data_IF_919388477807
#
_entry.id   IF_919388477807
#
_cell.length_a   1.000
_cell.length_b   1.000
_cell.length_c   1.000
_cell.angle_alpha   90.00
_cell.angle_beta   90.00
_cell.angle_gamma   90.00
#
_symmetry.space_group_name_H-M   'P 1'
#
loop_
_entity.id
_entity.type
_entity.pdbx_description
1 polymer ?
#
# COMPACT_ATOMS: atom_id res chain seq x y z
N UNK A 1 26.25 22.86 -12.63
CA UNK A 1 27.76 22.33 -12.06
C UNK A 1 28.24 22.10 -10.71
N UNK A 2 28.65 20.49 -11.04
CA UNK A 2 29.48 19.71 -10.09
C UNK A 2 29.40 18.53 -10.39
N UNK A 3 30.58 17.81 -10.35
CA UNK A 3 30.50 16.52 -11.15
C UNK A 3 30.90 15.55 -10.00
N UNK A 4 30.63 14.39 -9.37
CA UNK A 4 31.15 13.86 -8.85
C UNK A 4 31.41 12.05 -9.32
N UNK A 5 32.55 11.71 -9.93
CA UNK A 5 33.05 10.60 -10.70
C UNK A 5 33.44 9.35 -9.75
N UNK A 6 33.30 8.47 -9.50
CA UNK A 6 33.85 7.03 -9.12
C UNK A 6 35.48 6.83 -9.63
N UNK A 7 35.86 5.77 -8.65
CA UNK A 7 36.53 5.00 -8.70
C UNK A 7 36.89 3.64 -8.52
N UNK A 8 37.41 2.60 -9.27
CA UNK A 8 37.37 1.33 -9.49
C UNK A 8 38.61 0.97 -8.87
N UNK A 9 38.44 -0.37 -7.88
CA UNK A 9 39.97 -1.38 -8.12
C UNK A 9 39.53 -2.97 -7.81
N UNK A 10 40.28 -3.90 -9.08
CA UNK A 10 40.14 -5.00 -9.65
C UNK A 10 40.32 -6.30 -8.39
N UNK A 11 39.57 -7.27 -8.34
CA UNK A 11 39.95 -8.85 -8.92
C UNK A 11 39.79 -9.68 -7.72
N UNK A 12 38.69 -10.32 -8.87
CA UNK A 12 39.67 -11.35 -9.55
C UNK A 12 39.81 -13.43 -9.13
N UNK A 13 38.76 -14.29 -9.78
CA UNK A 13 39.11 -15.60 -9.91
C UNK A 13 37.64 -16.42 -10.17
N UNK A 14 37.79 -17.48 -11.19
CA UNK A 14 37.03 -17.93 -11.94
C UNK A 14 36.51 -19.39 -11.28
N UNK A 15 35.56 -20.14 -10.82
CA UNK A 15 34.92 -21.36 -11.87
C UNK A 15 33.79 -22.21 -11.98
N UNK A 16 33.50 -22.84 -12.59
CA UNK A 16 32.21 -24.12 -12.90
C UNK A 16 31.06 -24.18 -12.49
N UNK A 17 30.20 -24.28 -12.74
CA UNK A 17 29.83 -25.59 -12.71
C UNK A 17 28.31 -25.37 -13.44
N UNK A 18 27.45 -26.37 -14.33
CA UNK A 18 26.10 -26.46 -15.05
C UNK A 18 24.79 -26.44 -14.21
N UNK A 19 24.00 -26.15 -14.26
CA UNK A 19 22.49 -26.91 -14.90
C UNK A 19 21.49 -26.16 -13.82
N UNK A 20 20.30 -26.07 -13.94
CA UNK A 20 18.84 -26.46 -13.95
C UNK A 20 18.13 -24.93 -14.62
N UNK A 21 17.12 -25.84 -15.51
CA UNK A 21 15.82 -25.09 -16.01
C UNK A 21 14.63 -25.35 -15.14
N UNK A 22 14.38 -25.33 -13.80
CA UNK A 22 13.15 -25.34 -13.51
C UNK A 22 13.30 -24.58 -12.35
N UNK A 23 14.11 -23.93 -11.82
CA UNK A 23 13.42 -23.12 -10.69
C UNK A 23 13.60 -21.23 -11.52
N UNK A 24 13.49 -20.93 -12.25
CA UNK A 24 12.95 -19.53 -12.42
C UNK A 24 11.47 -18.96 -12.03
N UNK A 25 10.42 -19.93 -11.35
CA UNK A 25 9.00 -19.28 -11.40
C UNK A 25 8.83 -18.78 -10.04
N UNK A 26 9.62 -19.47 -9.05
CA UNK A 26 9.96 -19.34 -7.63
C UNK A 26 10.65 -18.33 -7.34
N UNK A 27 11.52 -17.61 -8.11
CA UNK A 27 12.89 -16.60 -7.91
C UNK A 27 11.84 -15.00 -8.30
N UNK A 28 11.18 -14.79 -9.23
CA UNK A 28 10.72 -13.90 -9.23
C UNK A 28 9.69 -13.39 -8.20
N UNK A 29 8.84 -14.38 -7.59
CA UNK A 29 7.81 -14.17 -6.49
C UNK A 29 8.65 -13.07 -5.43
N UNK A 30 9.89 -13.92 -5.04
CA UNK A 30 10.23 -14.05 -3.71
C UNK A 30 11.32 -12.74 -4.16
N UNK A 31 11.98 -12.09 -5.33
CA UNK A 31 12.21 -10.56 -5.91
C UNK A 31 11.61 -9.39 -5.62
N UNK A 32 10.43 -9.75 -5.54
CA UNK A 32 8.86 -8.70 -5.24
C UNK A 32 8.71 -8.50 -4.10
N UNK A 33 8.61 -8.81 -3.25
CA UNK A 33 8.89 -8.45 -1.76
C UNK A 33 9.52 -8.05 -1.14
N UNK A 34 10.96 -7.67 -1.47
CA UNK A 34 12.02 -7.68 -1.44
C UNK A 34 11.61 -5.88 -2.05
N UNK A 35 11.56 -5.75 -3.43
CA UNK A 35 11.04 -4.39 -3.91
C UNK A 35 9.85 -3.49 -3.29
N UNK A 36 8.97 -4.37 -2.86
CA UNK A 36 7.88 -3.86 -2.35
C UNK A 36 8.49 -3.28 -0.75
N UNK A 37 9.27 -3.92 -0.41
CA UNK A 37 9.88 -3.56 1.25
C UNK A 37 11.09 -2.70 1.12
N UNK A 38 12.19 -2.40 -0.11
CA UNK A 38 12.91 -1.41 -0.25
C UNK A 38 12.48 -0.35 -1.14
N UNK A 39 11.56 0.22 -1.62
CA UNK A 39 10.97 1.20 -1.78
C UNK A 39 10.38 2.48 -0.76
N UNK A 40 10.51 1.44 0.27
CA UNK A 40 9.91 2.37 1.68
C UNK A 40 8.81 3.17 1.70
N UNK A 41 7.91 3.48 0.84
CA UNK A 41 6.47 3.85 0.19
C UNK A 41 6.25 2.55 -0.51
N UNK A 42 4.74 2.08 -0.63
CA UNK A 42 4.46 2.10 -2.23
C UNK A 42 3.95 3.22 -2.83
N UNK A 43 3.90 3.13 -3.81
CA UNK A 43 3.82 4.31 -5.02
C UNK A 43 2.48 4.09 -4.27
N UNK A 44 1.77 4.98 -3.38
CA UNK A 44 0.69 4.87 -2.30
C UNK A 44 -0.61 6.01 -3.25
N UNK A 45 -0.65 5.47 -3.90
CA UNK A 45 -2.20 5.97 -4.91
C UNK A 45 -1.98 5.08 -6.29
N UNK A 46 -2.73 3.55 -6.31
CA UNK A 46 -2.57 3.46 -7.22
C UNK A 46 -4.08 3.50 -8.26
N UNK A 47 -4.09 5.06 -7.86
CA UNK A 47 -5.01 5.54 -8.74
C UNK A 47 -4.21 6.58 -9.31
N UNK A 48 -3.20 6.85 -8.68
CA UNK A 48 -2.68 8.30 -9.72
C UNK A 48 -2.12 7.46 -11.09
N UNK A 49 -0.74 6.63 -11.03
CA UNK A 49 -0.12 6.59 -12.18
C UNK A 49 -1.18 5.77 -13.15
N UNK A 50 -1.36 6.20 -13.99
CA UNK A 50 -2.25 5.25 -15.59
C UNK A 50 -1.59 5.44 -16.79
N UNK A 51 0.00 5.66 -16.69
CA UNK A 51 0.79 4.82 -17.67
C UNK A 51 2.33 5.09 -17.15
N UNK A 52 3.37 4.07 -17.58
CA UNK A 52 4.78 4.38 -17.94
C UNK A 52 5.05 4.88 -19.18
N UNK A 53 6.09 5.79 -19.47
CA UNK A 53 7.05 6.33 -20.60
C UNK A 53 8.30 5.65 -20.52
N UNK A 54 8.20 4.90 -21.33
CA UNK A 54 9.36 3.91 -21.81
C UNK A 54 10.28 4.23 -23.32
N UNK A 55 10.83 3.63 -23.26
CA UNK A 55 11.14 3.58 -25.00
C UNK A 55 11.42 2.02 -25.26
N UNK A 56 11.84 2.00 -26.84
CA UNK A 56 12.02 0.27 -27.16
C UNK A 56 13.17 -0.51 -26.49
N UNK A 57 13.86 0.31 -25.58
CA UNK A 57 15.08 -0.30 -25.23
C UNK A 57 14.78 -0.18 -23.56
N UNK A 58 13.42 -0.23 -23.26
CA UNK A 58 12.70 0.14 -21.67
C UNK A 58 13.60 1.41 -21.46
N UNK A 59 14.02 1.31 -20.43
CA UNK A 59 14.97 2.78 -19.59
C UNK A 59 16.35 2.92 -19.75
N UNK A 60 16.35 3.48 -20.87
CA UNK A 60 17.89 3.50 -21.41
C UNK A 60 18.05 5.38 -21.43
N UNK A 61 19.32 6.15 -21.25
CA UNK A 61 19.71 6.79 -20.81
C UNK A 61 19.38 7.64 -21.98
N UNK A 62 19.78 7.34 -23.30
CA UNK A 62 19.73 8.10 -24.44
C UNK A 62 18.52 8.90 -24.98
N UNK A 63 17.15 7.87 -24.71
CA UNK A 63 16.28 8.12 -24.88
C UNK A 63 15.19 9.45 -24.00
N UNK A 64 16.41 9.41 -22.56
CA UNK A 64 15.22 10.55 -21.56
C UNK A 64 14.82 11.67 -21.62
N UNK A 65 15.36 12.37 -22.70
CA UNK A 65 14.68 13.75 -23.29
C UNK A 65 13.86 13.55 -24.02
N UNK A 66 13.63 12.64 -24.75
CA UNK A 66 12.07 12.15 -25.85
C UNK A 66 11.38 11.32 -24.27
N UNK A 67 11.49 10.79 -23.91
CA UNK A 67 10.57 10.11 -22.45
C UNK A 67 9.75 11.25 -22.06
N UNK A 68 10.47 12.02 -21.55
CA UNK A 68 10.38 13.56 -20.22
C UNK A 68 9.61 14.51 -20.84
N UNK A 69 9.77 15.23 -22.59
CA UNK A 69 8.69 15.83 -23.09
C UNK A 69 7.51 14.86 -23.36
N UNK A 70 7.48 13.90 -23.50
CA UNK A 70 5.91 13.07 -23.72
C UNK A 70 5.37 12.95 -22.36
N UNK A 71 5.97 12.76 -21.93
CA UNK A 71 5.65 12.55 -19.94
C UNK A 71 5.19 14.12 -19.41
N UNK A 72 5.23 14.98 -19.86
CA UNK A 72 5.05 16.58 -19.60
C UNK A 72 3.60 16.82 -20.45
N UNK A 73 3.80 16.18 -21.75
CA UNK A 73 2.67 16.89 -22.65
C UNK A 73 1.12 15.59 -21.33
N UNK A 74 1.57 14.52 -21.19
CA UNK A 74 0.97 13.30 -20.30
C UNK A 74 -0.10 14.36 -18.96
N UNK A 75 1.19 15.43 -18.04
CA UNK A 75 0.69 15.91 -17.59
C UNK A 75 0.01 17.10 -17.52
N UNK A 76 0.46 17.68 -18.58
CA UNK A 76 -0.30 18.69 -18.83
C UNK A 76 -1.96 18.73 -19.51
N UNK A 77 -2.26 17.52 -19.62
CA UNK A 77 -3.01 16.61 -19.89
C UNK A 77 -4.05 16.29 -18.90
N UNK A 78 -3.63 16.49 -17.91
CA UNK A 78 -3.88 15.78 -16.61
C UNK A 78 -4.09 14.51 -16.22
N UNK A 79 -3.09 13.43 -17.07
CA UNK A 79 -3.03 12.27 -16.92
C UNK A 79 -1.96 11.73 -16.16
N UNK A 80 -1.87 11.24 -15.19
CA UNK A 80 -0.54 11.04 -14.12
C UNK A 80 0.47 10.10 -14.69
N UNK A 81 1.10 10.27 -15.67
CA UNK A 81 1.99 9.35 -16.00
C UNK A 81 3.86 9.20 -15.37
N UNK A 82 4.04 8.31 -15.50
CA UNK A 82 5.49 8.67 -14.88
C UNK A 82 6.33 8.12 -15.97
N UNK A 83 7.52 8.76 -15.50
CA UNK A 83 9.34 8.10 -16.92
C UNK A 83 10.16 8.20 -15.80
N UNK A 84 11.20 6.85 -15.66
CA UNK A 84 11.99 7.05 -14.73
C UNK A 84 13.48 7.56 -15.50
N UNK A 85 14.17 8.42 -14.84
CA UNK A 85 15.04 8.88 -15.22
C UNK A 85 16.46 7.89 -16.03
N UNK A 86 16.70 6.89 -14.42
CA UNK A 86 17.65 5.86 -14.75
C UNK A 86 16.80 4.56 -13.99
N UNK A 87 16.98 3.46 -14.30
CA UNK A 87 16.53 2.18 -13.50
C UNK A 87 17.52 1.89 -12.40
N UNK A 88 18.61 2.41 -12.41
CA UNK A 88 19.76 2.13 -11.28
C UNK A 88 19.55 2.05 -10.26
N UNK A 89 18.44 2.82 -9.35
CA UNK A 89 18.29 2.73 -7.58
C UNK A 89 17.26 1.91 -7.69
N UNK A 90 15.97 1.63 -8.50
CA UNK A 90 15.38 0.02 -8.72
C UNK A 90 16.14 -1.16 -8.74
N UNK A 91 16.98 -1.14 -9.75
CA UNK A 91 17.67 -2.09 -9.88
C UNK A 91 18.16 -2.35 -8.46
N UNK A 92 19.02 -1.51 -7.94
CA UNK A 92 20.35 -1.75 -6.66
C UNK A 92 18.92 -2.68 -5.55
N UNK A 93 17.90 -2.27 -5.69
CA UNK A 93 17.29 -3.21 -4.87
C UNK A 93 16.65 -4.28 -5.25
N UNK A 94 16.30 -4.71 -6.54
CA UNK A 94 16.06 -5.56 -7.44
C UNK A 94 17.37 -6.51 -7.23
N UNK A 95 18.46 -6.47 -7.43
CA UNK A 95 19.58 -7.26 -7.77
C UNK A 95 20.06 -7.50 -6.54
N UNK A 96 19.74 -6.61 -5.42
CA UNK A 96 19.92 -7.15 -3.88
C UNK A 96 19.21 -8.09 -3.75
N UNK A 97 17.70 -8.87 -3.98
CA UNK A 97 17.36 -9.47 -4.02
C UNK A 97 17.40 -10.92 -4.57
N UNK A 98 18.22 -10.75 -5.51
CA UNK A 98 18.89 -11.94 -7.00
C UNK A 98 20.34 -12.21 -6.73
N UNK A 99 20.96 -12.03 -5.58
CA UNK A 99 22.30 -12.00 -5.38
C UNK A 99 22.95 -13.27 -5.41
N UNK A 100 22.51 -14.27 -5.37
CA UNK A 100 22.84 -15.45 -5.96
C UNK A 100 23.37 -15.73 -6.85
N UNK A 101 22.72 -15.26 -8.02
CA UNK A 101 23.43 -15.49 -9.71
C UNK A 101 24.83 -14.43 -10.01
N UNK A 102 26.09 -15.67 -9.98
CA UNK A 102 27.56 -14.39 -10.24
C UNK A 102 27.74 -14.05 -11.00
N UNK A 103 27.52 -12.66 -10.69
CA UNK A 103 28.60 -11.27 -11.45
C UNK A 103 29.01 -11.57 -13.08
N UNK A 104 27.55 -11.36 -13.57
CA UNK A 104 27.94 -11.25 -15.29
C UNK A 104 27.68 -9.72 -15.42
N UNK A 105 28.17 -9.11 -16.35
CA UNK A 105 27.99 -7.40 -16.62
C UNK A 105 26.39 -7.75 -17.45
N UNK A 106 25.66 -7.71 -16.29
CA UNK A 106 23.99 -7.39 -16.30
C UNK A 106 24.06 -6.26 -16.67
N UNK A 107 23.88 -5.78 -18.06
CA UNK A 107 23.05 -4.34 -18.57
C UNK A 107 22.12 -4.05 -17.55
N UNK A 108 22.12 -2.67 -16.99
CA UNK A 108 21.51 -2.29 -16.09
C UNK A 108 19.91 -1.69 -16.24
N UNK A 109 20.03 -2.09 -17.82
CA UNK A 109 18.56 -1.77 -18.46
C UNK A 109 17.28 -2.76 -18.28
N UNK A 110 16.26 -2.29 -18.28
CA UNK A 110 15.38 -3.24 -18.37
C UNK A 110 14.82 -3.31 -19.41
N UNK A 111 14.39 -4.50 -20.01
CA UNK A 111 13.77 -4.47 -20.99
C UNK A 111 12.18 -4.44 -21.22
N UNK A 112 12.16 -3.86 -21.99
CA UNK A 112 10.09 -3.03 -22.67
C UNK A 112 9.40 -4.13 -21.71
N UNK A 113 9.85 -5.77 -22.21
CA UNK A 113 8.93 -6.72 -21.46
C UNK A 113 9.02 -6.46 -19.80
N UNK A 114 10.36 -7.07 -19.25
CA UNK A 114 10.38 -6.63 -17.63
C UNK A 114 9.68 -5.60 -17.09
N UNK A 115 9.77 -4.49 -18.13
CA UNK A 115 8.87 -3.35 -17.34
C UNK A 115 7.33 -3.38 -17.21
N UNK A 116 6.96 -3.69 -18.62
CA UNK A 116 5.44 -4.42 -18.72
C UNK A 116 4.95 -5.29 -17.29
N UNK A 117 6.19 -6.64 -17.43
CA UNK A 117 5.48 -7.14 -16.31
C UNK A 117 5.40 -6.34 -14.72
N UNK A 118 6.36 -5.35 -14.54
CA UNK A 118 6.37 -5.14 -12.92
C UNK A 118 5.39 -3.35 -13.14
N UNK A 119 4.70 -3.19 -14.45
CA UNK A 119 3.53 -1.94 -14.76
C UNK A 119 2.70 -3.15 -14.51
N UNK A 120 2.12 -4.62 -14.86
CA UNK A 120 1.36 -5.28 -14.73
C UNK A 120 0.97 -5.58 -12.90
N UNK A 121 1.81 -5.78 -12.33
CA UNK A 121 1.93 -5.87 -10.47
C UNK A 121 1.97 -4.59 -10.03
N UNK A 122 2.00 -3.53 -10.55
CA UNK A 122 1.81 -2.11 -9.84
C UNK A 122 0.21 -1.86 -10.37
N UNK A 123 -0.48 -2.59 -11.07
CA UNK A 123 -1.96 -2.38 -11.44
C UNK A 123 -2.06 -0.80 -12.58
N UNK A 124 -1.07 -0.83 -13.45
CA UNK A 124 -0.57 0.35 -14.26
C UNK A 124 -1.17 0.26 -15.74
N UNK A 125 -2.32 0.28 -16.30
CA UNK A 125 -2.94 -0.55 -17.51
C UNK A 125 -1.87 0.21 -18.74
N UNK A 126 -0.99 0.86 -18.90
CA UNK A 126 -0.64 1.43 -19.96
C UNK A 126 1.09 1.80 -20.42
N UNK A 127 1.73 1.20 -21.48
CA UNK A 127 3.10 2.12 -21.30
C UNK A 127 3.04 2.13 -22.68
N UNK A 128 3.03 3.63 -22.59
CA UNK A 128 3.82 4.57 -23.98
C UNK A 128 5.29 4.19 -24.22
N UNK A 129 5.46 3.61 -25.28
CA UNK A 129 6.81 3.56 -26.00
C UNK A 129 7.16 4.51 -26.85
N UNK A 130 8.44 5.32 -26.49
CA UNK A 130 8.73 6.01 -27.21
C UNK A 130 10.52 6.01 -28.01
N UNK A 131 10.01 5.77 -29.25
CA UNK A 131 10.70 5.86 -30.26
C UNK A 131 11.68 7.34 -30.71
N UNK A 132 13.18 7.38 -30.41
CA UNK A 132 13.27 9.20 -31.03
C UNK A 132 13.00 9.93 -32.44
N UNK A 133 13.21 8.25 -33.73
CA UNK A 133 13.00 8.36 -34.95
C UNK A 133 11.48 8.66 -35.40
N UNK A 134 10.57 8.01 -34.66
CA UNK A 134 8.99 8.05 -34.54
C UNK A 134 8.48 9.11 -33.98
N UNK A 135 8.74 10.26 -32.89
CA UNK A 135 9.00 10.97 -32.01
C UNK A 135 9.23 12.12 -33.43
N UNK A 136 10.61 12.17 -33.67
CA UNK A 136 10.72 13.22 -34.67
C UNK A 136 10.26 13.39 -35.72
N UNK A 137 10.61 12.30 -36.89
CA UNK A 137 9.92 12.47 -37.84
C UNK A 137 8.22 12.20 -38.06
N UNK A 138 7.64 11.59 -37.22
CA UNK A 138 6.44 11.75 -37.75
C UNK A 138 5.50 12.65 -35.90
N UNK A 139 6.22 12.77 -34.98
CA UNK A 139 5.01 13.15 -34.19
C UNK A 139 4.55 12.30 -33.00
N UNK A 140 4.96 11.16 -32.94
CA UNK A 140 3.88 9.46 -32.87
C UNK A 140 4.78 8.68 -32.29
N UNK A 141 4.35 8.10 -30.78
CA UNK A 141 4.56 6.99 -30.68
C UNK A 141 3.52 5.85 -30.41
N UNK A 142 4.12 4.92 -29.63
CA UNK A 142 3.42 3.77 -29.47
C UNK A 142 2.68 3.18 -28.29
N UNK A 143 1.48 2.97 -27.95
CA UNK A 143 1.06 2.71 -26.70
C UNK A 143 0.62 0.95 -26.65
N UNK A 144 1.17 0.43 -25.76
CA UNK A 144 1.07 -0.71 -25.17
C UNK A 144 0.23 -0.95 -23.98
N UNK A 145 -0.97 -2.19 -24.33
CA UNK A 145 -1.72 -2.23 -22.95
C UNK A 145 -1.66 -3.14 -22.42
N UNK A 146 -0.74 -3.15 -20.84
CA UNK A 146 -0.41 -4.12 -20.14
C UNK A 146 -1.76 -4.60 -19.33
N UNK A 147 -1.60 -5.66 -20.45
CA UNK A 147 -3.00 -7.03 -20.19
C UNK A 147 -3.26 -7.27 -18.92
N UNK A 148 -3.99 -7.31 -18.07
CA UNK A 148 -4.17 -7.84 -16.98
C UNK A 148 -5.11 -8.63 -16.90
N UNK A 149 -5.23 -9.96 -17.88
CA UNK A 149 -6.27 -11.21 -18.26
C UNK A 149 -6.05 -11.59 -17.26
N UNK A 150 -7.04 -11.75 -16.30
CA UNK A 150 -6.54 -12.88 -15.10
C UNK A 150 -6.67 -14.35 -15.42
N UNK A 151 -7.09 -14.74 -16.85
CA UNK A 151 -7.09 -15.69 -17.07
C UNK A 151 -5.48 -16.64 -17.89
N UNK A 152 -4.53 -16.36 -17.60
CA UNK A 152 -3.37 -17.10 -17.08
C UNK A 152 -2.65 -17.88 -17.92
N UNK A 153 -2.94 -17.38 -19.56
CA UNK A 153 -2.60 -18.35 -20.70
C UNK A 153 -2.17 -17.36 -21.71
N UNK A 154 -1.53 -15.96 -21.61
CA UNK A 154 -0.60 -15.35 -23.35
C UNK A 154 0.21 -14.69 -22.26
N UNK A 155 1.77 -14.99 -22.38
CA UNK A 155 2.82 -14.15 -22.20
C UNK A 155 3.79 -13.79 -22.77
N UNK A 156 3.46 -14.27 -24.52
CA UNK A 156 4.55 -14.24 -25.67
C UNK A 156 4.06 -14.07 -27.20
N UNK A 157 2.84 -12.97 -27.23
CA UNK A 157 1.86 -12.91 -28.19
C UNK A 157 2.44 -11.17 -28.48
N UNK A 158 2.81 -10.84 -29.22
CA UNK A 158 3.08 -9.24 -29.39
C UNK A 158 2.24 -9.01 -29.22
N UNK A 159 2.08 -8.16 -28.30
CA UNK A 159 0.64 -7.35 -28.11
C UNK A 159 0.61 -6.40 -28.87
N UNK A 160 -1.03 -5.79 -29.41
CA UNK A 160 -1.39 -4.85 -30.30
C UNK A 160 -0.34 -3.65 -29.91
N UNK A 161 0.61 -3.27 -29.73
CA UNK A 161 0.93 -1.87 -29.95
C UNK A 161 0.46 -0.65 -31.01
N UNK A 162 -0.58 0.13 -30.56
CA UNK A 162 -0.76 0.98 -31.33
C UNK A 162 -0.20 2.60 -31.52
N UNK A 163 -0.17 2.52 -33.24
CA UNK A 163 1.25 4.25 -33.22
C UNK A 163 -0.02 5.35 -32.93
N UNK A 164 0.19 6.16 -32.61
CA UNK A 164 -0.72 7.22 -32.06
C UNK A 164 0.13 8.44 -31.88
N UNK A 165 -0.42 9.99 -32.64
CA UNK A 165 0.12 11.11 -33.20
C UNK A 165 0.82 11.33 -31.34
N UNK A 166 1.44 12.28 -30.81
CA UNK A 166 1.47 12.86 -29.81
C UNK A 166 0.48 13.44 -29.38
N UNK A 167 0.00 14.68 -30.33
CA UNK A 167 -1.10 15.28 -29.97
C UNK A 167 -2.52 14.53 -29.58
N UNK A 168 -2.45 13.47 -30.12
CA UNK A 168 -3.76 12.73 -30.03
C UNK A 168 -3.94 11.68 -28.63
N UNK A 169 -2.66 11.30 -28.38
CA UNK A 169 -2.14 10.68 -27.13
C UNK A 169 -3.05 10.85 -25.78
N UNK A 170 -3.46 12.07 -25.51
CA UNK A 170 -3.85 12.41 -23.80
C UNK A 170 -5.38 11.90 -24.09
N UNK A 171 -6.17 12.15 -25.37
CA UNK A 171 -7.65 11.88 -25.23
C UNK A 171 -7.48 10.10 -25.45
N UNK A 172 -6.87 9.69 -26.56
CA UNK A 172 -6.71 8.28 -26.31
C UNK A 172 -7.08 7.68 -25.62
N UNK A 173 -5.69 8.05 -24.21
CA UNK A 173 -5.36 7.48 -22.92
C UNK A 173 -6.41 7.47 -22.27
N UNK A 174 -6.85 8.81 -21.88
CA UNK A 174 -8.65 9.22 -21.54
C UNK A 174 -9.94 7.96 -21.68
N UNK A 175 -10.03 7.77 -23.16
CA UNK A 175 -11.20 7.25 -23.60
C UNK A 175 -10.94 5.43 -22.71
N UNK A 176 -9.50 5.24 -22.47
CA UNK A 176 -8.97 3.82 -22.46
C UNK A 176 -9.40 3.74 -21.38
N UNK A 177 -8.67 4.54 -20.59
CA UNK A 177 -8.84 4.39 -19.02
C UNK A 177 -10.26 4.85 -18.64
N UNK A 178 -11.45 5.21 -19.04
CA UNK A 178 -12.66 5.48 -19.09
C UNK A 178 -13.45 4.21 -18.89
N UNK A 179 -13.25 3.55 -20.39
CA UNK A 179 -13.31 2.18 -20.93
C UNK A 179 -13.06 1.10 -19.48
N UNK A 180 -11.95 1.79 -18.97
CA UNK A 180 -11.93 0.63 -17.74
C UNK A 180 -12.13 0.57 -16.65
N UNK A 181 -12.60 1.62 -16.29
CA UNK A 181 -13.49 1.92 -14.89
C UNK A 181 -14.78 1.12 -15.19
N UNK A 182 -15.92 0.67 -16.44
CA UNK A 182 -16.75 0.65 -17.00
C UNK A 182 -16.71 -1.02 -16.17
N UNK A 183 -15.87 -1.06 -15.97
CA UNK A 183 -15.67 -3.03 -16.00
C UNK A 183 -15.72 -3.20 -13.99
N UNK A 184 -14.53 -2.17 -13.66
CA UNK A 184 -14.76 -2.58 -11.90
C UNK A 184 -16.30 -2.22 -11.09
N UNK A 185 -17.15 -1.41 -11.70
CA UNK A 185 -18.49 -1.30 -11.50
C UNK A 185 -19.17 -2.82 -11.47
N UNK A 186 -19.13 -3.81 -12.23
CA UNK A 186 -19.48 -4.93 -12.33
C UNK A 186 -19.18 -5.71 -11.46
N UNK A 187 -18.46 -5.95 -10.29
CA UNK A 187 -18.07 -6.36 -8.95
C UNK A 187 -19.56 -5.74 -7.87
N UNK A 188 -20.14 -5.93 -7.15
CA UNK A 188 -21.08 -5.85 -6.31
C UNK A 188 -20.29 -4.93 -5.38
N UNK A 189 -20.19 -3.43 -5.64
CA UNK A 189 -19.76 -2.54 -4.53
C UNK A 189 -21.08 -1.87 -4.16
N UNK A 190 -21.18 -1.99 -2.89
CA UNK A 190 -22.68 -1.61 -2.41
C UNK A 190 -22.16 0.29 -2.46
N UNK A 191 -23.27 0.89 -2.73
CA UNK A 191 -23.81 2.20 -2.84
C UNK A 191 -23.03 2.97 -1.45
N UNK A 192 -22.13 3.50 -1.91
CA UNK A 192 -21.49 4.60 -1.30
C UNK A 192 -20.75 5.72 -1.46
N UNK A 193 -20.29 6.09 -2.63
CA UNK A 193 -19.93 7.33 -3.52
C UNK A 193 -20.87 8.54 -4.09
N UNK A 194 -21.84 8.38 -3.36
CA UNK A 194 -22.80 9.49 -4.21
C UNK A 194 -23.13 10.60 -2.47
N UNK A 195 -22.44 10.02 -1.79
CA UNK A 195 -22.63 11.49 -0.58
C UNK A 195 -21.32 12.34 -1.20
N UNK A 196 -20.39 12.09 -1.74
CA UNK A 196 -19.05 12.81 -2.15
C UNK A 196 -19.16 13.91 -3.59
N UNK A 197 -20.12 13.61 -4.32
CA UNK A 197 -20.32 14.55 -5.47
C UNK A 197 -21.14 15.97 -5.03
N UNK A 198 -21.65 15.39 -3.70
CA UNK A 198 -22.74 17.01 -3.48
C UNK A 198 -21.99 18.42 -2.78
N UNK A 199 -20.62 18.05 -2.74
CA UNK A 199 -19.73 19.01 -1.94
C UNK A 199 -19.04 19.84 -3.08
N UNK A 200 -18.96 19.67 -4.15
CA UNK A 200 -18.15 19.67 -5.52
C UNK A 200 -19.13 21.02 -6.20
N UNK A 201 -20.15 21.55 -5.91
CA UNK A 201 -20.99 22.24 -6.02
C UNK A 201 -21.14 23.69 -5.36
N UNK A 202 -20.56 23.92 -4.20
CA UNK A 202 -20.60 25.10 -3.38
C UNK A 202 -19.39 25.41 -3.52
N UNK A 203 -18.13 25.57 -3.99
CA UNK A 203 -16.31 25.92 -4.37
C UNK A 203 -16.61 27.18 -5.56
N UNK A 204 -17.84 27.62 -6.41
CA UNK A 204 -17.57 28.39 -7.30
C UNK A 204 -17.58 30.07 -6.23
N UNK A 205 -16.90 30.13 -5.31
CA UNK A 205 -17.16 31.63 -4.66
C UNK A 205 -15.35 31.39 -4.21
N UNK A 206 -14.48 31.34 -4.92
CA UNK A 206 -13.47 32.40 -4.56
C UNK A 206 -12.22 32.12 -2.91
N UNK A 207 -11.89 30.70 -2.90
CA UNK A 207 -10.41 30.41 -2.08
C UNK A 207 -10.40 29.60 -2.05
N UNK A 208 -8.81 29.19 -3.15
CA UNK A 208 -8.59 28.03 -3.24
C UNK A 208 -7.93 27.24 -1.71
N UNK A 209 -8.44 26.27 -1.77
CA UNK A 209 -8.22 25.19 -0.84
C UNK A 209 -6.78 24.40 -0.63
N UNK A 210 -6.08 24.89 0.12
CA UNK A 210 -4.35 24.79 -0.12
C UNK A 210 -4.48 22.48 -0.52
N UNK A 211 -3.35 22.37 -1.39
CA UNK A 211 -3.11 20.82 -1.64
C UNK A 211 -3.28 19.50 -0.08
N UNK A 212 -2.90 20.52 0.66
CA UNK A 212 -2.98 19.80 1.52
C UNK A 212 -4.05 19.15 3.00
N UNK A 213 -5.27 20.09 2.07
CA UNK A 213 -6.74 19.46 2.85
C UNK A 213 -7.58 18.65 2.22
N UNK A 214 -7.22 17.96 0.75
CA UNK A 214 -8.20 16.98 -0.07
C UNK A 214 -7.67 15.97 0.64
N UNK A 215 -6.22 15.66 0.70
CA UNK A 215 -5.58 13.71 1.33
C UNK A 215 -5.70 13.79 2.62
N UNK A 216 -6.80 15.07 2.95
CA UNK A 216 -7.31 14.79 5.04
C UNK A 216 -9.02 13.82 4.80
N UNK A 217 -9.79 14.04 3.96
CA UNK A 217 -10.80 13.52 3.82
C UNK A 217 -11.00 11.85 3.28
N UNK A 218 -9.85 11.44 3.48
CA UNK A 218 -9.86 9.93 3.31
C UNK A 218 -9.12 9.16 4.32
N UNK A 219 -8.44 10.23 5.11
CA UNK A 219 -7.79 9.92 6.47
C UNK A 219 -8.69 8.76 7.18
N UNK A 220 -8.11 7.49 7.45
CA UNK A 220 -8.93 6.33 8.24
C UNK A 220 -8.31 6.81 9.65
N UNK A 221 -9.68 7.31 10.12
CA UNK A 221 -9.84 7.35 11.95
C UNK A 221 -8.97 6.44 12.97
N UNK A 222 -7.98 6.43 12.96
CA UNK A 222 -7.31 5.12 13.84
C UNK A 222 -7.30 5.49 15.37
N UNK A 223 -8.15 5.25 16.12
CA UNK A 223 -8.30 5.32 17.70
C UNK A 223 -7.05 4.54 18.18
N UNK A 224 -5.85 5.03 18.98
CA UNK A 224 -4.88 4.47 19.54
C UNK A 224 -4.47 4.11 20.85
N UNK A 225 -4.88 3.04 21.32
CA UNK A 225 -4.71 2.62 22.79
C UNK A 225 -3.18 2.25 23.27
N UNK A 226 -2.73 3.01 24.05
CA UNK A 226 -1.17 2.34 24.56
C UNK A 226 -1.64 1.35 26.00
N UNK A 227 -1.11 0.50 26.37
CA UNK A 227 -1.33 -0.97 27.40
C UNK A 227 0.10 -0.80 27.99
N UNK A 228 0.05 -0.36 29.34
CA UNK A 228 1.38 -0.97 29.73
C UNK A 228 1.20 -0.99 31.33
N UNK A 229 1.91 -2.01 31.64
CA UNK A 229 1.81 -2.92 33.17
C UNK A 229 1.27 -1.97 34.14
N UNK A 230 1.56 -1.07 34.27
CA UNK A 230 1.69 0.13 35.68
C UNK A 230 0.37 1.05 35.49
N UNK A 231 -0.08 1.08 33.94
CA UNK A 231 -1.03 2.09 34.21
C UNK A 231 -2.73 1.77 34.69
N UNK A 232 -2.80 2.06 36.11
CA UNK A 232 -4.30 2.18 36.29
C UNK A 232 -4.69 3.30 36.04
N UNK A 233 -5.65 3.48 35.36
CA UNK A 233 -6.77 5.01 35.27
C UNK A 233 -6.45 5.48 36.69
N UNK A 234 -5.80 6.43 36.86
CA UNK A 234 -6.66 7.25 38.15
C UNK A 234 -5.23 7.72 38.80
N UNK A 235 -3.98 7.72 38.77
CA UNK A 235 -2.67 7.70 39.44
C UNK A 235 -2.38 9.52 38.50
N UNK A 236 -2.12 10.20 39.32
CA UNK A 236 -1.19 11.58 38.12
C UNK A 236 0.22 10.87 37.47
N UNK A 237 -0.11 11.08 36.07
CA UNK A 237 1.01 10.67 35.49
C UNK A 237 2.28 11.53 35.11
N UNK A 238 3.35 11.37 35.22
CA UNK A 238 4.49 12.24 35.00
C UNK A 238 4.36 12.30 33.93
N UNK A 239 4.93 14.00 33.83
CA UNK A 239 5.10 14.47 32.04
C UNK A 239 5.69 13.77 31.44
N UNK A 240 7.09 13.22 31.89
CA UNK A 240 8.12 12.49 30.73
C UNK A 240 7.28 11.33 30.37
N UNK A 241 6.62 10.47 31.12
CA UNK A 241 5.85 9.10 30.75
C UNK A 241 4.80 9.62 29.73
N UNK A 242 4.04 10.42 30.16
CA UNK A 242 3.12 10.80 28.62
C UNK A 242 4.23 11.26 27.35
N UNK A 243 5.14 11.75 27.42
CA UNK A 243 5.66 11.96 26.05
C UNK A 243 6.37 11.14 25.53
N UNK A 244 7.26 10.38 25.83
CA UNK A 244 7.11 8.34 25.87
C UNK A 244 5.71 7.66 25.09
N UNK A 245 4.46 8.01 25.69
CA UNK A 245 3.53 6.89 25.21
C UNK A 245 2.66 8.11 24.55
N UNK A 246 2.93 9.33 24.32
CA UNK A 246 2.49 9.79 22.84
C UNK A 246 3.30 9.44 21.63
N UNK A 247 4.81 9.46 21.78
CA UNK A 247 5.39 9.09 20.99
C UNK A 247 5.01 7.63 20.45
N UNK A 248 5.19 6.61 21.33
CA UNK A 248 4.97 5.37 21.09
C UNK A 248 3.05 5.42 19.96
N UNK A 249 2.33 6.06 21.00
CA UNK A 249 0.68 6.04 19.90
C UNK A 249 0.92 6.39 18.93
N UNK A 250 2.12 7.69 18.13
CA UNK A 250 1.98 8.36 16.94
C UNK A 250 2.53 6.97 16.21
N UNK A 251 3.76 7.02 16.96
CA UNK A 251 4.32 5.55 16.04
C UNK A 251 3.57 4.30 15.63
N UNK A 252 2.82 4.17 16.90
CA UNK A 252 2.22 2.87 16.00
C UNK A 252 0.83 3.38 15.23
N UNK A 253 0.06 4.57 15.74
CA UNK A 253 -0.78 5.17 14.34
C UNK A 253 -0.37 4.96 12.91
N UNK A 254 0.89 5.75 13.41
CA UNK A 254 1.19 5.55 11.45
C UNK A 254 1.40 4.46 10.87
N UNK A 255 1.67 3.31 11.59
CA UNK A 255 2.42 2.03 11.13
C UNK A 255 1.06 1.32 11.28
N UNK A 256 -0.05 1.59 12.04
CA UNK A 256 -1.54 1.56 11.82
C UNK A 256 -2.19 1.95 10.14
N UNK A 257 -1.92 2.84 10.23
CA UNK A 257 -2.82 3.89 9.07
C UNK A 257 -1.60 2.96 7.69
N UNK A 258 -0.56 2.86 7.76
CA UNK A 258 0.55 1.92 6.44
C UNK A 258 -0.41 0.44 6.20
N UNK A 259 -0.64 -0.16 7.67
CA UNK A 259 -1.28 -1.63 7.19
C UNK A 259 -2.81 -1.67 6.96
N UNK A 260 -3.78 -0.99 7.50
CA UNK A 260 -5.06 -0.74 7.65
C UNK A 260 -6.03 -0.11 6.17
N UNK A 261 -5.12 0.41 5.30
CA UNK A 261 -4.77 1.44 4.25
C UNK A 261 -4.47 -0.08 3.17
N UNK A 262 -4.08 -0.87 3.25
CA UNK A 262 -4.51 -2.26 2.10
C UNK A 262 -5.56 -3.22 2.63
N UNK A 263 -6.51 -2.87 3.67
CA UNK A 263 -7.81 -3.57 4.00
C UNK A 263 -8.88 -3.29 4.39
N UNK A 264 -8.73 -1.88 4.97
CA UNK A 264 -10.24 -1.06 5.36
C UNK A 264 -10.30 -0.59 3.78
N UNK A 265 -11.54 -0.76 3.62
CA UNK A 265 -12.00 0.34 2.94
C UNK A 265 -13.25 1.18 3.49
N UNK A 266 -12.35 2.10 4.45
CA UNK A 266 -12.41 3.27 4.74
C UNK A 266 -13.22 2.87 6.43
N UNK A 267 -13.13 1.60 6.80
CA UNK A 267 -13.86 2.05 8.47
C UNK A 267 -12.53 2.28 9.56
N UNK A 268 -13.34 2.63 10.31
CA UNK A 268 -12.37 3.07 11.74
C UNK A 268 -12.04 1.75 12.63
N UNK A 269 -10.57 1.92 12.56
CA UNK A 269 -9.74 0.65 13.25
C UNK A 269 -9.49 1.26 14.65
N UNK A 270 -9.75 0.34 15.80
CA UNK A 270 -9.19 0.47 16.84
C UNK A 270 -7.59 0.01 16.84
N UNK A 271 -6.65 0.79 17.60
CA UNK A 271 -5.28 0.30 17.42
C UNK A 271 -4.92 0.15 19.09
N UNK A 272 -4.26 -1.57 19.49
CA UNK A 272 -3.95 -1.56 20.86
C UNK A 272 -2.36 -1.59 20.82
N UNK A 273 -2.00 -0.37 21.17
CA UNK A 273 -0.31 -0.72 21.41
C UNK A 273 0.05 -1.40 22.70
N UNK A 274 0.83 -2.50 22.73
CA UNK A 274 1.27 -2.76 24.10
C UNK A 274 3.02 -3.61 24.04
N UNK A 275 3.57 -3.56 24.90
CA UNK A 275 5.11 -4.10 25.20
C UNK A 275 4.76 -5.47 25.92
N UNK A 276 3.59 -6.08 24.58
CA UNK A 276 4.03 -7.86 25.25
C UNK A 276 4.60 -8.09 23.46
N UNK A 277 5.21 -9.57 23.73
CA UNK A 277 5.89 -10.31 22.86
C UNK A 277 4.64 -10.84 21.64
N UNK A 278 4.95 -10.19 20.57
CA UNK A 278 3.84 -10.75 19.20
C UNK A 278 2.98 -12.05 19.40
N UNK A 279 3.89 -12.63 19.80
CA UNK A 279 3.52 -14.26 19.60
C UNK A 279 2.26 -14.19 20.87
N UNK A 280 2.83 -13.56 21.77
CA UNK A 280 1.85 -13.51 22.93
C UNK A 280 0.77 -12.72 22.74
N UNK A 281 0.86 -11.39 22.33
CA UNK A 281 0.11 -10.76 21.62
C UNK A 281 -1.40 -11.64 20.67
N UNK A 282 -0.54 -12.00 19.52
CA UNK A 282 -1.34 -13.03 19.14
C UNK A 282 -2.29 -13.91 19.74
N UNK A 283 -1.28 -14.78 20.41
CA UNK A 283 -2.03 -15.76 21.07
C UNK A 283 -3.50 -15.42 21.87
N UNK A 284 -3.67 -14.20 22.67
CA UNK A 284 -4.18 -13.49 23.26
C UNK A 284 -5.41 -13.33 22.08
N UNK A 285 -5.41 -12.72 21.48
CA UNK A 285 -6.13 -12.38 20.52
C UNK A 285 -6.90 -13.45 19.81
N UNK A 286 -6.12 -14.63 19.45
CA UNK A 286 -6.95 -15.52 18.91
C UNK A 286 -7.79 -16.60 19.83
N UNK A 287 -7.11 -16.38 21.37
CA UNK A 287 -8.12 -16.91 22.09
C UNK A 287 -9.35 -15.83 22.63
N UNK A 288 -9.13 -14.40 22.34
CA UNK A 288 -10.54 -13.77 22.50
C UNK A 288 -11.69 -13.88 21.37
N UNK A 289 -10.80 -13.76 20.10
CA UNK A 289 -11.94 -13.92 18.92
C UNK A 289 -12.68 -15.94 19.01
N UNK A 290 -11.99 -16.59 19.65
CA UNK A 290 -12.38 -18.16 19.69
C UNK A 290 -13.17 -18.41 21.15
N UNK A 291 -13.59 -17.78 21.51
CA UNK A 291 -14.64 -18.00 22.81
C UNK A 291 -15.90 -17.20 21.98
N UNK A 292 -16.75 -18.13 22.20
CA UNK A 292 -18.17 -17.20 21.29
C UNK A 292 -18.33 -16.21 21.67
N UNK A 293 -18.37 -15.62 22.97
CA UNK A 293 -18.66 -14.49 23.73
C UNK A 293 -17.21 -14.19 23.70
N UNK A 294 -17.62 -12.85 23.85
CA UNK A 294 -16.42 -12.22 23.59
C UNK A 294 -15.64 -11.55 24.92
N UNK A 295 -15.26 -12.75 25.52
CA UNK A 295 -14.76 -12.84 27.48
C UNK A 295 -13.41 -12.66 27.16
N UNK A 296 -12.86 -11.42 27.30
CA UNK A 296 -11.42 -10.91 26.82
C UNK A 296 -10.82 -11.27 28.45
N UNK A 297 -11.21 -11.12 29.57
CA UNK A 297 -11.22 -11.41 31.06
C UNK A 297 -10.70 -13.09 30.89
N UNK A 298 -11.60 -14.04 30.50
CA UNK A 298 -11.28 -15.52 30.13
C UNK A 298 -10.14 -15.60 29.25
N UNK A 299 -10.17 -15.08 28.21
CA UNK A 299 -9.07 -15.44 27.53
C UNK A 299 -7.47 -14.58 28.08
N UNK A 300 -7.91 -14.10 28.71
CA UNK A 300 -6.49 -13.14 29.43
C UNK A 300 -5.86 -14.44 30.46
N UNK A 301 -7.16 -15.51 31.41
CA UNK A 301 -6.65 -16.16 32.43
C UNK A 301 -6.09 -17.56 31.59
N UNK A 302 -6.74 -17.91 30.33
CA UNK A 302 -5.44 -18.83 29.76
C UNK A 302 -4.35 -18.44 29.25
N UNK A 303 -4.21 -17.29 28.59
CA UNK A 303 -3.03 -17.00 27.98
C UNK A 303 -2.00 -16.84 29.28
N UNK A 304 -2.26 -16.14 30.35
CA UNK A 304 -1.59 -16.05 31.93
C UNK A 304 -1.41 -17.15 32.63
N UNK A 305 -2.07 -18.21 32.34
CA UNK A 305 -1.43 -19.77 32.88
C UNK A 305 -0.51 -20.24 31.90
N UNK A 306 -0.26 -19.41 31.05
CA UNK A 306 1.10 -19.73 29.87
C UNK A 306 1.95 -19.18 30.52
N UNK A 307 1.77 -17.68 30.15
CA UNK A 307 2.89 -16.88 30.33
C UNK A 307 2.71 -15.86 31.68
N UNK A 308 2.93 -16.27 32.97
CA UNK A 308 2.43 -15.66 34.10
C UNK A 308 3.33 -14.33 34.36
N UNK A 309 4.88 -14.27 33.55
CA UNK A 309 5.63 -13.06 33.61
C UNK A 309 4.51 -11.90 33.31
N UNK A 310 3.81 -11.88 32.37
CA UNK A 310 3.17 -10.80 31.34
C UNK A 310 1.83 -11.11 32.48
N UNK A 311 1.85 -11.43 33.60
CA UNK A 311 0.03 -11.27 34.16
C UNK A 311 -0.49 -9.85 34.25
N UNK A 312 0.07 -9.07 34.71
CA UNK A 312 -0.38 -7.30 35.14
C UNK A 312 -0.72 -7.20 33.53
N UNK A 313 0.33 -7.16 32.51
CA UNK A 313 0.37 -6.24 30.71
C UNK A 313 -1.28 -7.06 30.45
N UNK A 314 -1.75 -8.09 30.27
CA UNK A 314 -2.29 -9.07 30.25
C UNK A 314 -3.60 -8.75 30.58
N UNK A 315 -3.91 -8.94 32.05
CA UNK A 315 -5.16 -7.95 32.65
C UNK A 315 -5.22 -6.52 32.05
N UNK A 316 -4.14 -5.75 31.78
CA UNK A 316 -4.68 -4.78 31.38
C UNK A 316 -5.05 -4.28 29.99
N UNK A 317 -4.40 -5.56 29.26
CA UNK A 317 -4.83 -5.60 27.78
C UNK A 317 -6.38 -5.89 28.29
N UNK A 318 -6.89 -6.73 28.50
CA UNK A 318 -7.94 -7.20 28.95
C UNK A 318 -8.91 -6.71 29.14
N UNK A 319 -8.77 -5.54 29.98
CA UNK A 319 -9.87 -4.64 30.33
C UNK A 319 -9.51 -3.52 29.15
N UNK A 320 -8.46 -2.96 28.69
CA UNK A 320 -8.84 -1.98 28.00
C UNK A 320 -9.48 -2.39 26.58
N UNK A 321 -9.55 -3.28 26.23
CA UNK A 321 -10.06 -4.03 25.41
C UNK A 321 -11.64 -4.59 25.28
N UNK A 322 -11.90 -4.67 26.84
CA UNK A 322 -13.78 -5.09 27.41
C UNK A 322 -13.88 -3.39 27.11
N UNK A 323 -13.56 -2.73 27.44
CA UNK A 323 -14.15 -1.02 27.47
C UNK A 323 -13.85 -0.35 25.60
N UNK A 324 -13.04 -1.01 25.18
CA UNK A 324 -13.32 -0.50 23.70
C UNK A 324 -14.40 -1.21 22.90
N UNK A 325 -15.01 -2.45 23.66
CA UNK A 325 -16.08 -3.69 22.91
C UNK A 325 -17.14 -2.32 23.49
N UNK A 326 -17.07 -2.09 24.57
CA UNK A 326 -18.56 -1.64 25.52
C UNK A 326 -18.67 -0.40 25.16
N UNK A 327 -17.29 0.45 24.29
CA UNK A 327 -18.12 1.72 23.36
C UNK A 327 -18.27 1.87 22.67
N UNK A 328 -17.87 0.65 21.87
CA UNK A 328 -18.74 0.67 20.24
C UNK A 328 -20.18 -0.08 20.52
N UNK A 329 -20.43 -0.63 21.52
CA UNK A 329 -21.82 -0.71 21.39
C UNK A 329 -22.68 0.28 22.26
N UNK A 330 -22.21 1.54 22.80
CA UNK A 330 -23.24 2.48 23.26
C UNK A 330 -23.06 3.87 22.12
N UNK A 331 -21.99 3.63 21.43
CA UNK A 331 -21.80 4.71 20.46
C UNK A 331 -23.21 4.56 19.69
N UNK A 332 -23.58 3.72 19.08
CA UNK A 332 -24.56 3.61 18.56
C UNK A 332 -26.27 4.46 18.40
N UNK A 333 -26.04 4.49 19.70
CA UNK A 333 -27.61 4.61 20.38
C UNK A 333 -27.63 5.89 20.88
N UNK A 334 -26.81 7.23 20.30
CA UNK A 334 -27.14 8.30 21.06
C UNK A 334 -27.81 9.09 20.15
N UNK A 335 -27.92 9.10 18.54
CA UNK A 335 -28.26 10.10 17.78
C UNK A 335 -29.60 10.05 17.39
N UNK A 336 -30.35 9.30 18.22
CA UNK A 336 -32.23 9.18 17.87
C UNK A 336 -33.00 9.00 18.49
N UNK A 337 -33.67 10.43 18.87
CA UNK A 337 -34.57 10.66 19.96
C UNK A 337 -35.82 9.65 19.51
N UNK A 338 -36.28 9.70 20.50
CA UNK A 338 -37.93 9.55 20.81
C UNK A 338 -39.10 8.61 19.32
N UNK A 339 -39.22 7.47 19.47
CA UNK A 339 -39.30 6.96 18.22
C UNK A 339 -39.94 5.78 18.29
N UNK A 340 -40.88 5.25 19.03
CA UNK A 340 -41.87 3.94 18.86
C UNK A 340 -40.37 2.74 17.94
N UNK A 341 -40.58 1.43 19.08
CA UNK A 341 -41.28 0.26 18.78
C UNK A 341 -40.87 -0.45 17.26
N UNK A 342 -39.65 -0.79 16.36
CA UNK A 342 -39.41 -1.36 15.83
C UNK A 342 -38.71 -2.60 16.41
N UNK A 343 -39.09 -4.23 16.23
CA UNK A 343 -38.46 -5.28 16.83
C UNK A 343 -37.32 -5.43 15.74
N UNK A 344 -36.72 -4.66 15.06
CA UNK A 344 -35.19 -4.96 14.47
C UNK A 344 -34.00 -5.48 15.36
N UNK A 345 -34.00 -6.94 14.44
CA UNK A 345 -32.82 -7.65 15.53
C UNK A 345 -31.45 -6.34 15.01
N UNK A 346 -30.81 -6.10 16.00
CA UNK A 346 -29.53 -4.68 15.76
C UNK A 346 -28.53 -6.03 15.48
N UNK A 347 -28.11 -5.91 14.30
CA UNK A 347 -26.78 -6.56 13.76
C UNK A 347 -25.89 -5.53 14.21
N UNK A 348 -24.74 -6.05 15.22
CA UNK A 348 -23.72 -5.24 15.20
C UNK A 348 -22.46 -5.69 14.65
N UNK A 349 -22.17 -4.52 14.07
CA UNK A 349 -21.01 -4.61 13.13
C UNK A 349 -19.47 -5.42 13.55
N UNK A 350 -18.84 -5.76 13.21
CA UNK A 350 -17.78 -6.56 13.43
C UNK A 350 -16.51 -5.25 14.09
N UNK A 351 -16.00 -5.38 15.24
CA UNK A 351 -15.05 -4.61 15.86
C UNK A 351 -13.27 -4.99 15.19
N UNK A 352 -13.05 -4.54 14.60
CA UNK A 352 -12.04 -4.42 13.92
C UNK A 352 -10.60 -3.81 14.89
N UNK A 353 -9.87 -5.08 15.75
CA UNK A 353 -8.85 -4.25 16.27
C UNK A 353 -7.69 -4.70 15.78
N UNK A 354 -6.76 -3.42 15.89
CA UNK A 354 -5.19 -3.91 15.24
C UNK A 354 -4.77 -3.87 16.38
N UNK A 355 -3.73 -5.14 16.54
CA UNK A 355 -2.93 -5.54 17.82
C UNK A 355 -1.36 -5.05 17.03
N UNK A 356 -0.60 -4.07 18.53
CA UNK A 356 0.60 -3.52 18.07
C UNK A 356 1.62 -4.11 18.88
N UNK A 357 2.13 -5.26 18.97
CA UNK A 357 3.84 -5.88 19.34
C UNK A 357 4.88 -4.20 19.39
N UNK A 358 4.95 -3.57 20.55
CA UNK A 358 5.85 -2.37 20.62
C UNK A 358 7.37 -3.33 20.54
N UNK A 359 7.88 -4.45 21.10
CA UNK A 359 9.43 -4.65 21.24
C UNK A 359 9.57 -5.55 19.78
N UNK A 360 8.53 -6.15 19.07
CA UNK A 360 8.83 -7.16 17.81
C UNK A 360 8.23 -5.78 16.74
N UNK A 361 8.13 -4.91 16.71
CA UNK A 361 7.51 -4.00 15.49
C UNK A 361 6.64 -4.71 14.64
N UNK A 362 5.58 -5.46 15.19
CA UNK A 362 4.55 -6.12 14.60
C UNK A 362 3.14 -5.75 14.59
N UNK A 363 2.23 -5.79 14.19
CA UNK A 363 0.87 -6.10 13.70
C UNK A 363 -0.26 -7.07 13.91
N UNK A 364 -1.31 -7.65 14.17
CA UNK A 364 -1.87 -8.78 14.18
C UNK A 364 -3.28 -7.62 14.19
N UNK A 365 -4.71 -8.23 13.26
CA UNK A 365 -6.04 -7.69 13.28
C UNK A 365 -6.54 -8.93 13.73
N UNK A 366 -7.58 -8.87 14.66
CA UNK A 366 -8.56 -9.10 15.24
C UNK A 366 -9.86 -8.74 14.88
N UNK A 367 -10.99 -9.44 14.70
CA UNK A 367 -12.81 -8.86 14.48
C UNK A 367 -13.28 -9.85 15.28
N UNK A 368 -13.57 -8.59 16.00
CA UNK A 368 -14.60 -9.24 17.56
C UNK A 368 -16.58 -8.94 17.30
#
# INVERSE_FOLDING_TARGET
RLYLEANLYQNGFTSGDKGQALGKRTQIAFGLDVLRKSLSHPISSSHSVRCVVASVEGMDAASFGDRAAVASRLWEAGIAAEYMPQSGVIMSLLQQSSSDLKSGNISSDWTLDQLCGVCALLKIPFVVIVQSHLLRDKGSVRIRPVHSDSSGMSFYTGGNEDLIAVADLPNVLKDRLASLSIYDENFPQREQADQGLAIERQVASGSAPSTRDVYSALKTNIDCIHVEADQFYGLEKNADIQKSVRKIMRTAEQKAESYVHEFAGGSSISCVSSDLPFLIMREFGTCVMTRGEVDTLGASIDVIAKYPQHKKLLKTLSLALDNLIRRQGTTDSSFKGRGANDGGSKQHSPLNVLMYSIPDDRHDLISL
#
